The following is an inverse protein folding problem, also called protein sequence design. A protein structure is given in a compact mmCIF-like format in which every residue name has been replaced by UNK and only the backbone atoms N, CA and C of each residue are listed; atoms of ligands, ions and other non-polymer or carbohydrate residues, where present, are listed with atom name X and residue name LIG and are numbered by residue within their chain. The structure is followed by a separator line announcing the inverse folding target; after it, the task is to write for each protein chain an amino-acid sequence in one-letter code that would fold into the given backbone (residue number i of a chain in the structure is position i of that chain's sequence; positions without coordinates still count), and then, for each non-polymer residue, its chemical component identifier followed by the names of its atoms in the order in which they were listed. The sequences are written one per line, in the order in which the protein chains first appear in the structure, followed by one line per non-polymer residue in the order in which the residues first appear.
data_IF_646410201775
#
_entry.id   IF_646410201775
#
_cell.length_a   1.000
_cell.length_b   1.000
_cell.length_c   1.000
_cell.angle_alpha   90.00
_cell.angle_beta   90.00
_cell.angle_gamma   90.00
#
_symmetry.space_group_name_H-M   'P 1'
#
loop_
_entity.id
_entity.type
_entity.pdbx_description
1 polymer ?
#
# COMPACT_ATOMS: atom_id res chain seq x y z
N UNK A 1 -5.64 -25.44 24.99
CA UNK A 1 -6.21 -24.18 24.16
C UNK A 1 -4.93 -23.32 23.63
N UNK A 2 -4.59 -23.26 22.31
CA UNK A 2 -3.23 -22.74 21.35
C UNK A 2 -3.24 -21.33 22.02
N UNK A 3 -2.01 -21.14 22.77
CA UNK A 3 -1.67 -19.52 22.80
C UNK A 3 -1.61 -18.96 21.62
N UNK A 4 -2.22 -17.81 21.58
CA UNK A 4 -2.12 -17.08 20.39
C UNK A 4 -0.92 -16.15 20.65
N UNK A 5 -0.03 -15.91 20.13
CA UNK A 5 1.17 -15.08 19.61
C UNK A 5 0.83 -14.23 18.72
N UNK A 6 1.68 -12.70 19.69
CA UNK A 6 1.09 -11.57 19.19
C UNK A 6 2.40 -11.70 17.73
N UNK A 7 1.47 -10.91 16.71
CA UNK A 7 2.24 -10.89 15.22
C UNK A 7 3.18 -9.83 15.36
N UNK A 8 4.19 -10.46 15.20
CA UNK A 8 5.68 -9.56 14.88
C UNK A 8 5.50 -8.47 14.22
N UNK A 9 5.97 -7.35 14.94
CA UNK A 9 5.85 -6.27 13.91
C UNK A 9 6.52 -6.55 13.11
N UNK A 10 7.07 -6.08 11.65
CA UNK A 10 8.00 -6.14 11.05
C UNK A 10 8.74 -4.54 10.45
N UNK A 11 9.97 -4.06 10.59
CA UNK A 11 9.87 -3.25 9.97
C UNK A 11 10.56 -3.06 8.83
N UNK A 12 11.15 -4.25 7.83
CA UNK A 12 11.30 -4.44 6.43
C UNK A 12 10.38 -5.68 5.87
N UNK A 13 10.65 -5.46 4.65
CA UNK A 13 9.85 -6.50 3.44
C UNK A 13 8.43 -6.30 3.14
N UNK A 14 7.83 -7.26 2.39
CA UNK A 14 6.55 -6.75 1.60
C UNK A 14 5.24 -6.60 3.13
N UNK A 15 5.53 -7.08 4.20
CA UNK A 15 4.36 -7.45 4.89
C UNK A 15 4.36 -6.25 5.90
N UNK A 16 5.68 -5.44 6.02
CA UNK A 16 5.87 -3.98 6.49
C UNK A 16 5.12 -2.79 6.09
N UNK A 17 4.41 -2.90 4.59
CA UNK A 17 4.31 -2.06 3.97
C UNK A 17 3.20 -2.29 3.15
N UNK A 18 1.85 -1.74 4.06
CA UNK A 18 0.15 -2.26 3.57
C UNK A 18 0.20 -1.01 2.79
N UNK A 19 -0.98 -1.12 1.55
CA UNK A 19 -1.34 0.14 1.21
C UNK A 19 -2.20 0.83 1.97
N UNK A 20 -2.14 2.27 2.43
CA UNK A 20 -2.88 2.72 2.73
C UNK A 20 -4.39 3.04 3.03
N UNK A 21 -4.97 2.78 1.55
CA UNK A 21 -6.32 2.54 1.52
C UNK A 21 -6.59 0.95 1.86
N UNK A 22 -5.75 -0.15 0.85
CA UNK A 22 -6.64 -1.22 1.47
C UNK A 22 -6.20 -2.23 2.07
N UNK A 23 -5.09 -1.63 2.39
CA UNK A 23 -3.84 -2.96 3.79
C UNK A 23 -3.38 -4.01 2.54
N UNK A 24 -3.38 -3.97 1.39
CA UNK A 24 -3.16 -5.15 0.85
C UNK A 24 -1.40 -5.00 0.82
N UNK A 25 -0.97 -5.75 0.85
CA UNK A 25 0.51 -5.86 0.69
C UNK A 25 0.93 -6.45 -0.57
N UNK A 26 0.90 -6.07 -1.79
CA UNK A 26 0.68 -6.36 -3.08
C UNK A 26 1.64 -5.41 -3.66
N UNK A 27 1.57 -4.99 -5.16
CA UNK A 27 2.61 -4.19 -5.75
C UNK A 27 1.63 -2.73 -5.49
N UNK A 28 2.59 -1.80 -4.33
CA UNK A 28 2.47 -0.55 -3.84
C UNK A 28 3.13 0.38 -4.51
N UNK A 29 3.20 1.65 -5.23
CA UNK A 29 3.52 2.76 -5.72
C UNK A 29 3.72 3.64 -4.17
N UNK A 30 5.39 3.69 -3.99
CA UNK A 30 5.73 3.82 -3.66
C UNK A 30 6.68 5.10 -3.64
N UNK A 31 6.67 5.66 -5.04
CA UNK A 31 7.49 6.73 -5.66
C UNK A 31 6.44 8.10 -4.65
N UNK A 32 7.03 9.27 -4.53
CA UNK A 32 6.56 10.62 -3.83
C UNK A 32 5.62 10.25 -2.75
N UNK A 33 5.91 9.02 -2.10
CA UNK A 33 5.78 9.28 -0.55
C UNK A 33 4.06 8.73 -0.90
N UNK A 34 3.29 7.86 -2.00
CA UNK A 34 1.99 7.99 -2.37
C UNK A 34 1.31 6.57 -1.51
N UNK A 35 2.05 5.60 -1.20
CA UNK A 35 2.36 4.49 -0.79
C UNK A 35 0.70 3.52 -1.12
N UNK A 36 0.65 3.63 -2.02
CA UNK A 36 -1.08 3.28 -2.84
C UNK A 36 -0.38 1.64 -3.50
N UNK A 37 -1.54 1.03 -3.44
CA UNK A 37 -1.89 -0.29 -4.74
C UNK A 37 -1.53 0.83 -6.16
N UNK A 38 -1.65 -0.67 -6.74
CA UNK A 38 -1.53 0.02 -8.17
C UNK A 38 -3.25 0.37 -8.65
N UNK A 39 -4.41 -0.60 -7.61
CA UNK A 39 -5.26 0.15 -8.77
C UNK A 39 -6.13 1.13 -7.19
N UNK A 40 -5.91 0.95 -6.43
CA UNK A 40 -6.15 1.88 -5.65
C UNK A 40 -5.47 3.79 -6.31
N UNK A 41 -4.34 3.27 -6.48
CA UNK A 41 -3.75 5.01 -7.04
C UNK A 41 -4.45 5.19 -8.45
N UNK A 42 -5.06 4.02 -9.25
CA UNK A 42 -5.59 4.83 -10.44
C UNK A 42 -7.01 5.68 -10.23
N UNK A 43 -7.56 4.88 -9.09
CA UNK A 43 -8.46 5.88 -8.79
C UNK A 43 -8.30 6.76 -8.18
N UNK A 44 -7.47 7.07 -7.90
CA UNK A 44 -7.00 8.32 -7.24
C UNK A 44 -6.28 9.74 -8.13
N UNK A 45 -5.57 8.89 -9.34
CA UNK A 45 -4.88 9.54 -9.80
C UNK A 45 -5.35 10.85 -10.12
N UNK A 46 -6.62 10.75 -10.99
CA UNK A 46 -7.24 12.13 -11.15
C UNK A 46 -7.16 13.15 -10.15
N UNK A 47 -7.32 12.76 -8.93
CA UNK A 47 -8.13 13.74 -7.74
C UNK A 47 -6.76 14.10 -7.12
N UNK A 48 -5.35 13.37 -7.64
CA UNK A 48 -3.83 13.71 -7.20
C UNK A 48 -3.40 14.57 -7.89
N UNK A 49 -4.76 15.00 -9.15
CA UNK A 49 -3.89 15.78 -10.33
C UNK A 49 -2.75 15.13 -11.43
N UNK A 50 -2.96 14.15 -11.38
CA UNK A 50 -2.06 12.91 -12.50
C UNK A 50 -3.33 13.09 -13.45
N UNK A 51 -2.11 13.45 -14.24
CA UNK A 51 -2.91 13.73 -15.96
C UNK A 51 -2.37 12.59 -16.96
N UNK A 52 -3.43 12.25 -17.49
CA UNK A 52 -2.36 11.50 -18.48
C UNK A 52 -2.01 11.47 -19.65
N UNK A 53 -0.87 12.59 -19.51
CA UNK A 53 -0.53 13.10 -21.58
C UNK A 53 -0.26 11.84 -22.30
N UNK A 54 -1.28 11.41 -22.88
CA UNK A 54 -0.93 10.32 -23.65
C UNK A 54 -0.33 10.92 -25.26
#
# INVERSE_FOLDING_TARGET
MAKQKPKKVRKFGKGSRPCQRCGSYGPIVRRLGINLCRQCFREMAEKLGFKKYH
#
